data_IF_258149462451
#
_entry.id   IF_258149462451
#
_cell.length_a   1.000
_cell.length_b   1.000
_cell.length_c   1.000
_cell.angle_alpha   90.00
_cell.angle_beta   90.00
_cell.angle_gamma   90.00
#
_symmetry.space_group_name_H-M   'P 1'
#
loop_
_entity.id
_entity.type
_entity.pdbx_description
1 polymer ?
#
# COMPACT_ATOMS: atom_id res chain seq x y z
N UNK A 1 9.09 7.60 2.46
CA UNK A 1 10.78 8.04 2.34
C UNK A 1 11.27 8.15 1.30
N UNK A 2 10.74 7.44 -0.39
CA UNK A 2 11.18 7.69 -1.48
C UNK A 2 10.55 8.56 -2.54
N UNK A 3 8.65 8.57 -1.60
CA UNK A 3 8.13 9.42 -2.77
C UNK A 3 7.86 10.52 -1.94
N UNK A 4 8.02 11.39 -0.31
CA UNK A 4 8.60 12.65 0.15
C UNK A 4 9.84 13.25 -0.17
N UNK A 5 10.72 11.96 -0.70
CA UNK A 5 11.92 12.60 -1.53
C UNK A 5 11.84 13.38 -2.62
N UNK A 6 11.42 12.44 -3.79
CA UNK A 6 10.60 12.98 -4.70
C UNK A 6 9.92 14.10 -4.99
N UNK A 7 9.13 14.19 -4.51
CA UNK A 7 7.90 15.66 -4.03
C UNK A 7 8.88 16.57 -3.93
N UNK A 8 10.07 16.35 -3.10
CA UNK A 8 10.82 17.65 -2.21
C UNK A 8 12.25 17.69 -3.58
N UNK A 9 12.41 17.16 -4.22
CA UNK A 9 13.15 16.85 -5.09
C UNK A 9 12.31 17.65 -6.31
N UNK A 10 11.09 17.27 -7.18
CA UNK A 10 10.76 18.01 -7.78
C UNK A 10 10.18 19.83 -7.34
N UNK A 11 9.88 19.88 -6.11
CA UNK A 11 9.27 21.10 -5.59
C UNK A 11 10.73 22.21 -5.88
N UNK A 12 11.75 21.62 -5.20
CA UNK A 12 13.26 22.35 -5.39
C UNK A 12 13.43 22.66 -6.74
N UNK A 13 13.30 22.08 -7.79
CA UNK A 13 13.50 22.07 -9.38
C UNK A 13 12.75 23.16 -10.00
N UNK A 14 11.34 23.34 -9.23
CA UNK A 14 10.59 24.37 -9.43
C UNK A 14 11.01 25.26 -8.57
N UNK A 15 11.08 25.49 -7.21
CA UNK A 15 11.52 26.59 -6.45
C UNK A 15 12.88 27.19 -7.37
N UNK A 16 14.04 26.36 -8.23
CA UNK A 16 14.98 26.94 -9.18
C UNK A 16 14.49 27.53 -10.26
N UNK A 17 13.08 27.33 -10.45
CA UNK A 17 12.88 27.71 -11.86
C UNK A 17 13.12 26.98 -13.23
N UNK A 18 13.69 25.50 -12.62
CA UNK A 18 13.76 24.84 -13.58
C UNK A 18 12.87 23.76 -14.60
N UNK A 19 11.50 24.11 -13.86
CA UNK A 19 10.29 23.10 -14.07
C UNK A 19 9.20 23.85 -13.59
N UNK A 20 8.26 23.42 -14.61
CA UNK A 20 6.82 24.15 -14.32
C UNK A 20 6.12 23.70 -12.60
N UNK A 21 4.63 23.95 -12.23
CA UNK A 21 4.54 23.84 -10.87
C UNK A 21 4.53 21.97 -10.46
N UNK A 22 5.07 21.67 -9.70
CA UNK A 22 5.25 20.01 -9.77
C UNK A 22 3.93 19.10 -9.19
N UNK A 23 3.52 20.30 -8.07
CA UNK A 23 2.03 19.20 -7.29
C UNK A 23 0.80 19.54 -8.22
N UNK A 24 0.64 18.92 -9.36
CA UNK A 24 -0.36 18.78 -10.40
C UNK A 24 -0.66 17.26 -11.44
N UNK A 25 -2.13 16.88 -10.81
CA UNK A 25 -2.42 15.77 -11.41
C UNK A 25 -2.95 16.30 -13.75
N UNK A 26 -2.77 17.50 -13.89
CA UNK A 26 -2.56 17.39 -15.01
C UNK A 26 -1.92 16.77 -16.26
N UNK A 27 -1.95 16.48 -16.72
CA UNK A 27 -1.12 15.47 -17.83
C UNK A 27 -1.14 16.28 -19.53
N UNK A 28 -1.94 17.67 -19.44
CA UNK A 28 -2.09 18.59 -20.31
C UNK A 28 -1.02 19.98 -20.69
N UNK A 29 -1.04 20.27 -21.76
CA UNK A 29 -0.28 22.05 -21.52
C UNK A 29 -1.51 22.70 -22.69
N UNK A 30 -2.04 24.17 -22.03
CA UNK A 30 -2.21 25.40 -23.04
C UNK A 30 -1.80 25.09 -24.18
N UNK A 31 -2.54 25.28 -25.19
CA UNK A 31 -2.35 25.38 -26.37
C UNK A 31 -1.26 26.97 -26.18
N UNK A 32 -1.48 27.99 -25.47
CA UNK A 32 -0.48 28.96 -25.95
C UNK A 32 0.97 28.52 -25.59
N UNK A 33 1.42 27.40 -24.82
CA UNK A 33 2.50 27.28 -24.64
C UNK A 33 3.54 26.66 -25.59
N UNK A 34 2.45 26.08 -27.09
CA UNK A 34 3.35 25.82 -28.20
C UNK A 34 4.47 27.09 -28.38
N UNK A 35 4.15 28.47 -28.47
CA UNK A 35 4.97 29.40 -28.70
C UNK A 35 6.24 28.97 -28.16
N UNK A 36 6.39 28.52 -26.57
CA UNK A 36 7.48 28.55 -25.75
C UNK A 36 8.39 27.11 -26.49
N UNK A 37 8.03 26.09 -27.32
CA UNK A 37 8.34 25.24 -27.69
C UNK A 37 9.98 25.88 -28.28
N UNK A 38 10.20 26.48 -29.07
CA UNK A 38 11.99 27.00 -29.30
C UNK A 38 12.70 27.46 -28.25
N UNK A 39 11.88 28.20 -27.34
CA UNK A 39 12.75 28.40 -26.01
C UNK A 39 13.29 27.10 -25.23
N UNK A 40 12.41 26.66 -24.75
CA UNK A 40 12.75 25.31 -24.08
C UNK A 40 14.08 24.56 -24.92
N UNK A 41 13.63 24.24 -26.27
CA UNK A 41 14.19 23.54 -26.80
C UNK A 41 15.76 23.95 -27.31
N UNK A 42 16.08 25.22 -26.93
CA UNK A 42 17.17 25.89 -27.24
C UNK A 42 17.99 25.59 -25.99
N UNK A 43 17.45 25.60 -24.52
CA UNK A 43 18.36 25.30 -23.44
C UNK A 43 18.36 23.43 -23.34
N UNK A 44 17.26 22.98 -23.78
CA UNK A 44 17.56 21.49 -23.59
C UNK A 44 18.68 21.31 -24.86
N UNK A 45 18.73 21.84 -25.18
CA UNK A 45 20.34 21.62 -26.94
C UNK A 45 21.49 21.16 -25.60
N UNK A 46 21.47 22.30 -24.37
CA UNK A 46 23.24 22.36 -23.76
C UNK A 46 22.87 21.42 -22.85
N UNK A 47 21.78 20.30 -22.21
CA UNK A 47 21.42 19.63 -21.45
C UNK A 47 22.48 18.13 -22.14
N UNK A 48 23.86 17.21 -21.11
CA UNK A 48 23.94 16.31 -22.02
C UNK A 48 22.81 15.43 -21.87
N UNK A 49 23.55 14.49 -23.34
CA UNK A 49 22.26 13.38 -23.41
C UNK A 49 20.99 14.08 -24.39
N UNK A 50 20.48 15.10 -24.45
CA UNK A 50 19.95 15.26 -24.98
C UNK A 50 19.78 16.18 -26.08
N UNK A 51 20.86 16.59 -26.52
CA UNK A 51 21.58 17.32 -27.89
C UNK A 51 20.92 16.80 -29.08
N UNK A 52 21.03 15.27 -29.57
CA UNK A 52 20.74 14.78 -30.41
C UNK A 52 18.83 14.82 -30.42
N UNK A 53 18.58 14.15 -29.63
CA UNK A 53 17.29 14.26 -29.95
C UNK A 53 16.51 15.97 -29.81
N UNK A 54 16.91 16.87 -29.60
CA UNK A 54 16.88 18.50 -29.76
C UNK A 54 16.86 18.40 -30.96
N UNK A 55 18.27 18.35 -32.34
CA UNK A 55 18.36 17.92 -33.08
C UNK A 55 17.43 17.55 -34.24
N UNK A 56 16.74 16.31 -34.15
CA UNK A 56 16.10 15.77 -34.86
C UNK A 56 14.42 16.65 -34.95
N UNK A 57 13.94 16.79 -33.49
CA UNK A 57 13.49 17.95 -33.49
C UNK A 57 13.00 19.05 -34.49
N UNK A 58 14.60 20.04 -34.29
CA UNK A 58 15.00 21.33 -35.49
C UNK A 58 14.68 20.65 -36.99
N UNK A 59 15.57 19.42 -37.44
CA UNK A 59 15.00 19.30 -38.42
C UNK A 59 13.47 18.88 -39.41
N UNK A 60 13.18 18.12 -38.11
CA UNK A 60 11.58 17.06 -38.46
C UNK A 60 10.27 18.17 -38.04
N UNK A 61 10.80 19.29 -37.15
CA UNK A 61 9.83 20.02 -36.45
C UNK A 61 9.12 19.37 -35.08
N UNK A 62 8.64 20.16 -34.18
CA UNK A 62 8.18 19.42 -33.30
C UNK A 62 6.84 19.07 -33.65
N UNK A 63 5.95 17.97 -33.70
CA UNK A 63 4.76 17.06 -33.48
C UNK A 63 3.87 17.99 -32.46
N UNK A 64 2.89 18.97 -33.08
CA UNK A 64 2.03 19.46 -31.86
C UNK A 64 0.70 18.62 -31.84
N UNK A 65 0.21 18.21 -30.53
CA UNK A 65 -0.70 16.98 -30.61
C UNK A 65 -1.75 17.70 -29.90
N UNK A 66 -3.39 17.70 -29.93
CA UNK A 66 -4.34 17.84 -29.31
C UNK A 66 -4.38 17.11 -28.15
N UNK A 67 -3.94 15.67 -27.86
CA UNK A 67 -3.81 15.24 -26.43
C UNK A 67 -2.29 15.41 -25.48
N UNK A 68 -1.49 16.82 -25.78
CA UNK A 68 -0.69 17.52 -25.43
C UNK A 68 -1.17 18.64 -24.92
N UNK A 69 -1.19 19.53 -25.98
CA UNK A 69 -1.45 20.28 -25.57
C UNK A 69 -3.50 20.92 -26.14
N UNK A 70 -3.49 20.96 -25.07
CA UNK A 70 -5.18 21.39 -25.31
C UNK A 70 -6.06 21.85 -23.37
N UNK A 71 -5.89 22.99 -24.05
CA UNK A 71 -6.77 23.91 -23.11
C UNK A 71 -7.98 24.12 -22.67
N UNK A 72 -8.96 23.02 -23.48
CA UNK A 72 -10.14 22.80 -23.23
C UNK A 72 -10.28 21.48 -22.54
N UNK A 73 -9.13 21.11 -22.06
CA UNK A 73 -9.57 20.22 -21.13
C UNK A 73 -8.87 20.29 -20.15
N UNK A 74 -8.17 21.30 -19.98
CA UNK A 74 -7.37 21.75 -18.58
C UNK A 74 -9.10 22.33 -18.15
N UNK A 75 -9.91 23.37 -19.07
CA UNK A 75 -10.66 24.03 -18.33
C UNK A 75 -12.38 22.98 -18.50
N UNK A 76 -12.62 21.90 -18.79
CA UNK A 76 -13.77 21.16 -18.50
C UNK A 76 -12.83 20.51 -17.08
N UNK A 77 -11.37 20.16 -17.29
CA UNK A 77 -11.39 19.12 -15.55
C UNK A 77 -11.33 20.39 -14.46
N UNK A 78 -11.43 21.50 -14.56
CA UNK A 78 -11.08 22.78 -13.96
C UNK A 78 -9.51 22.79 -13.83
N UNK A 79 -8.36 22.09 -14.50
CA UNK A 79 -7.11 22.21 -13.62
C UNK A 79 -6.70 23.77 -13.54
N UNK A 80 -5.92 24.42 -12.31
CA UNK A 80 -5.56 25.58 -11.89
C UNK A 80 -3.52 25.48 -12.48
N UNK A 81 -3.24 24.26 -12.84
CA UNK A 81 -2.16 24.08 -13.17
C UNK A 81 -2.06 22.68 -14.48
N UNK A 82 -1.21 23.17 -15.46
CA UNK A 82 -0.87 22.31 -16.35
C UNK A 82 -0.02 21.25 -16.03
N UNK A 83 0.52 20.16 -16.86
CA UNK A 83 1.53 19.03 -17.06
C UNK A 83 2.91 20.01 -16.30
N UNK A 84 3.76 19.17 -15.93
CA UNK A 84 5.05 19.58 -15.35
C UNK A 84 5.81 19.34 -16.28
N UNK A 85 6.81 20.65 -16.86
CA UNK A 85 7.61 20.85 -17.94
C UNK A 85 8.61 21.30 -17.90
N UNK A 86 9.58 21.31 -18.41
CA UNK A 86 11.25 22.52 -18.30
C UNK A 86 10.11 23.66 -18.85
N UNK A 87 11.16 24.84 -17.82
CA UNK A 87 10.44 26.23 -18.17
C UNK A 87 11.38 26.88 -19.16
N UNK A 88 12.57 26.31 -19.66
CA UNK A 88 13.41 26.75 -20.82
C UNK A 88 14.30 28.00 -20.04
N UNK A 89 14.67 27.85 -18.87
CA UNK A 89 15.79 28.18 -17.56
C UNK A 89 16.86 27.62 -18.38
N UNK A 90 18.09 28.14 -18.55
CA UNK A 90 19.32 27.02 -18.57
C UNK A 90 19.90 27.17 -17.28
N UNK A 91 20.15 25.25 -17.48
CA UNK A 91 20.68 24.73 -16.00
C UNK A 91 21.74 25.21 -15.52
N UNK A 92 22.84 25.44 -16.52
CA UNK A 92 24.31 26.24 -15.94
C UNK A 92 24.13 27.43 -15.05
N UNK A 93 23.04 27.95 -14.94
CA UNK A 93 22.45 29.29 -13.90
C UNK A 93 22.43 28.72 -12.36
N UNK A 94 22.38 27.31 -12.33
CA UNK A 94 22.02 26.87 -11.31
C UNK A 94 22.92 25.48 -10.36
N UNK A 95 22.99 25.34 -9.17
CA UNK A 95 23.82 23.79 -8.74
C UNK A 95 23.19 22.86 -8.21
N UNK A 96 22.66 21.42 -9.19
CA UNK A 96 21.63 20.58 -8.76
C UNK A 96 22.50 19.46 -8.41
N UNK A 97 21.70 18.83 -6.97
CA UNK A 97 22.44 16.90 -6.76
C UNK A 97 21.93 16.34 -8.35
N UNK A 98 22.80 15.26 -7.94
CA UNK A 98 22.53 13.97 -8.43
C UNK A 98 20.99 13.69 -8.79
N UNK A 99 20.22 13.63 -7.64
CA UNK A 99 19.04 13.23 -7.52
C UNK A 99 18.12 14.48 -8.64
N UNK A 100 18.42 15.69 -8.08
CA UNK A 100 17.57 16.97 -8.76
C UNK A 100 18.15 16.43 -10.59
N UNK A 101 19.27 16.39 -10.59
CA UNK A 101 19.06 16.01 -12.19
C UNK A 101 18.80 15.00 -12.73
N UNK A 102 18.82 13.50 -12.30
CA UNK A 102 18.17 13.15 -12.72
C UNK A 102 16.91 13.02 -13.19
N UNK A 103 16.00 14.07 -11.73
CA UNK A 103 14.57 14.10 -11.92
C UNK A 103 14.01 15.58 -13.06
N UNK A 104 14.70 16.51 -13.45
CA UNK A 104 14.91 17.10 -14.52
C UNK A 104 15.06 16.43 -16.03
N UNK A 105 16.13 15.53 -15.88
CA UNK A 105 16.36 14.88 -17.19
C UNK A 105 15.25 13.72 -17.50
N UNK A 106 14.67 13.22 -16.41
CA UNK A 106 13.51 12.24 -16.53
C UNK A 106 12.10 13.24 -17.32
N UNK A 107 12.03 14.53 -16.71
CA UNK A 107 11.03 15.32 -16.99
C UNK A 107 11.37 16.00 -18.43
N UNK A 108 12.44 16.49 -18.78
CA UNK A 108 13.05 16.68 -19.79
C UNK A 108 12.73 15.72 -21.23
N UNK A 109 12.76 14.39 -21.04
CA UNK A 109 12.96 13.08 -21.75
C UNK A 109 11.67 13.30 -22.15
N UNK A 110 10.87 13.59 -20.71
CA UNK A 110 9.20 13.30 -21.46
C UNK A 110 8.48 14.43 -21.85
N UNK A 111 8.84 15.85 -21.49
CA UNK A 111 8.44 16.77 -22.89
C UNK A 111 9.11 16.48 -24.18
N UNK A 112 10.55 15.95 -24.88
CA UNK A 112 11.19 16.03 -25.78
C UNK A 112 10.12 14.64 -26.74
N UNK A 113 9.84 13.54 -25.34
CA UNK A 113 9.17 12.21 -26.33
C UNK A 113 7.73 12.73 -26.41
N UNK A 114 6.91 14.20 -25.86
CA UNK A 114 6.02 14.57 -26.58
C UNK A 114 5.98 14.82 -27.54
N UNK A 115 6.81 16.03 -28.05
CA UNK A 115 6.97 16.52 -29.34
C UNK A 115 7.74 15.72 -30.35
N UNK A 116 8.41 14.49 -29.87
CA UNK A 116 8.93 13.95 -31.52
C UNK A 116 7.34 12.50 -31.78
N UNK A 117 8.16 12.53 -33.19
CA UNK A 117 7.11 11.78 -34.08
C UNK A 117 6.57 10.36 -33.34
N UNK A 118 5.47 9.55 -34.12
CA UNK A 118 5.07 8.46 -33.64
C UNK A 118 6.27 7.42 -33.04
N UNK A 119 6.39 6.60 -32.28
CA UNK A 119 7.24 5.17 -33.37
C UNK A 119 6.88 4.19 -34.19
N UNK A 120 7.02 4.15 -35.14
CA UNK A 120 6.65 3.35 -35.89
C UNK A 120 7.14 1.50 -36.38
N UNK A 121 6.57 0.57 -36.43
CA UNK A 121 6.59 -0.71 -36.84
C UNK A 121 5.55 -0.97 -38.00
N UNK A 122 6.36 -2.51 -38.66
CA UNK A 122 5.53 -3.08 -39.42
C UNK A 122 4.91 -4.43 -38.69
N UNK A 123 3.96 -4.42 -38.62
CA UNK A 123 3.50 -5.96 -37.61
C UNK A 123 3.20 -6.71 -39.27
N UNK A 124 3.75 -8.32 -39.02
CA UNK A 124 3.68 -9.20 -40.09
C UNK A 124 2.28 -10.15 -39.23
N UNK A 125 1.63 -10.93 -39.44
CA UNK A 125 0.82 -11.62 -38.91
C UNK A 125 0.26 -12.57 -40.49
N UNK A 126 1.00 -14.13 -39.33
CA UNK A 126 0.26 -15.01 -40.69
C UNK A 126 -0.10 -15.85 -39.73
N UNK A 127 -0.97 -16.87 -40.22
CA UNK A 127 -2.39 -17.72 -39.91
C UNK A 127 -2.26 -18.81 -40.58
N UNK A 128 -1.42 -20.13 -40.13
CA UNK A 128 -0.83 -21.42 -40.28
C UNK A 128 -2.15 -22.33 -40.28
N UNK A 129 -2.14 -23.28 -41.12
CA UNK A 129 -3.41 -24.29 -40.80
C UNK A 129 -2.61 -25.48 -40.37
N UNK A 130 -2.44 -26.59 -39.40
CA UNK A 130 -2.07 -27.30 -38.95
C UNK A 130 -2.77 -28.39 -38.74
N UNK A 131 -3.16 -29.46 -39.19
CA UNK A 131 -4.32 -30.70 -38.97
C UNK A 131 -5.25 -29.70 -39.15
N UNK A 132 -5.63 -29.27 -39.62
CA UNK A 132 -7.49 -28.90 -39.76
C UNK A 132 -7.48 -27.94 -38.52
N UNK A 133 -6.43 -27.00 -37.66
CA UNK A 133 -6.56 -26.24 -36.88
C UNK A 133 -5.64 -25.05 -37.07
N UNK A 134 -5.75 -23.49 -37.02
CA UNK A 134 -5.64 -22.46 -37.57
C UNK A 134 -4.86 -21.83 -36.33
N UNK A 135 -3.63 -21.51 -36.72
CA UNK A 135 -2.31 -21.22 -35.35
C UNK A 135 -2.07 -19.53 -35.86
N UNK A 136 -1.75 -18.57 -35.03
CA UNK A 136 -1.30 -17.51 -35.25
C UNK A 136 -0.10 -16.77 -34.76
N UNK A 137 0.51 -16.73 -36.36
CA UNK A 137 1.74 -15.64 -35.49
C UNK A 137 1.78 -14.62 -35.65
N UNK A 138 2.73 -13.84 -35.32
CA UNK A 138 2.87 -12.30 -34.91
C UNK A 138 4.18 -11.96 -35.27
N UNK A 139 4.90 -11.39 -35.97
CA UNK A 139 5.93 -10.48 -35.59
C UNK A 139 5.98 -8.82 -35.70
N UNK A 140 6.80 -8.14 -35.25
CA UNK A 140 6.76 -6.62 -35.36
C UNK A 140 8.13 -6.29 -35.85
N UNK A 141 8.60 -5.71 -36.85
CA UNK A 141 9.89 -5.10 -37.29
C UNK A 141 9.76 -3.71 -37.11
N UNK A 142 10.72 -2.92 -35.97
CA UNK A 142 10.66 -1.46 -35.72
C UNK A 142 10.87 -0.75 -37.52
N UNK A 143 10.34 0.29 -37.55
CA UNK A 143 10.55 0.92 -38.76
C UNK A 143 11.23 2.35 -38.52
N UNK A 144 10.65 2.72 -37.64
CA UNK A 144 10.86 4.35 -36.88
C UNK A 144 10.84 4.35 -35.38
N UNK A 145 12.38 4.79 -34.64
CA UNK A 145 12.18 5.10 -33.24
C UNK A 145 11.33 6.33 -32.61
N UNK A 146 10.87 6.90 -33.27
CA UNK A 146 10.30 8.44 -33.07
C UNK A 146 10.47 8.08 -31.21
N UNK A 147 9.35 9.03 -30.39
CA UNK A 147 9.53 8.80 -29.04
C UNK A 147 10.64 7.95 -28.16
N UNK A 148 10.43 6.80 -28.55
CA UNK A 148 11.04 5.86 -28.28
C UNK A 148 12.84 6.44 -27.85
N UNK A 149 13.31 6.90 -28.69
CA UNK A 149 15.01 7.26 -29.00
C UNK A 149 15.19 7.82 -27.55
N UNK A 150 14.27 8.78 -27.15
CA UNK A 150 14.49 9.61 -25.82
C UNK A 150 15.34 8.99 -24.72
N UNK A 151 14.58 7.39 -24.52
CA UNK A 151 14.60 6.89 -23.22
C UNK A 151 15.54 5.83 -22.95
N UNK A 152 16.66 6.08 -24.22
CA UNK A 152 17.70 4.82 -24.90
C UNK A 152 17.26 2.98 -24.58
N UNK A 153 17.62 2.52 -25.66
CA UNK A 153 17.53 1.30 -25.29
C UNK A 153 18.12 0.33 -24.54
N UNK A 154 17.76 -0.04 -23.14
CA UNK A 154 18.17 -0.38 -22.29
C UNK A 154 18.28 -2.11 -22.61
N UNK A 155 19.29 -2.20 -22.63
CA UNK A 155 19.27 -4.12 -22.99
C UNK A 155 19.64 -4.61 -21.76
N UNK A 156 19.18 -4.30 -20.55
CA UNK A 156 18.76 -5.23 -19.56
C UNK A 156 17.59 -4.84 -18.98
N UNK A 157 16.71 -3.82 -19.40
CA UNK A 157 15.20 -3.57 -19.01
C UNK A 157 14.25 -4.68 -19.19
N UNK A 158 14.24 -5.33 -17.68
CA UNK A 158 13.12 -6.42 -17.56
C UNK A 158 12.10 -6.33 -18.45
N UNK A 159 11.51 -5.20 -18.87
CA UNK A 159 10.36 -5.09 -19.37
C UNK A 159 11.07 -5.62 -20.90
N UNK A 160 11.13 -6.68 -21.12
CA UNK A 160 10.84 -7.12 -22.27
C UNK A 160 9.18 -6.64 -22.85
N UNK A 161 9.45 -5.68 -23.82
CA UNK A 161 8.16 -5.21 -24.44
C UNK A 161 7.71 -6.43 -25.26
N UNK A 162 6.87 -6.55 -24.82
CA UNK A 162 6.13 -8.06 -24.96
C UNK A 162 5.46 -7.56 -26.70
N UNK A 163 6.01 -6.73 -27.08
CA UNK A 163 5.81 -6.46 -28.34
C UNK A 163 6.80 -6.43 -29.36
N UNK A 164 8.15 -6.79 -29.12
CA UNK A 164 9.67 -7.11 -29.66
C UNK A 164 9.20 -8.66 -29.95
N UNK A 165 8.12 -8.89 -30.57
CA UNK A 165 8.28 -10.13 -31.18
C UNK A 165 9.16 -10.14 -32.80
N UNK A 166 9.73 -11.44 -32.55
CA UNK A 166 10.74 -11.71 -33.72
C UNK A 166 10.29 -11.41 -35.16
N UNK A 167 11.14 -11.01 -36.20
CA UNK A 167 10.21 -10.69 -37.56
C UNK A 167 10.24 -12.04 -37.36
N UNK A 168 8.93 -11.71 -38.90
CA UNK A 168 8.67 -13.44 -39.17
C UNK A 168 9.17 -13.19 -41.16
N UNK A 169 9.22 -14.74 -41.52
CA UNK A 169 9.43 -14.74 -42.79
C UNK A 169 8.49 -14.47 -43.41
N UNK A 170 9.03 -14.00 -44.62
CA UNK A 170 8.47 -13.40 -45.83
C UNK A 170 7.81 -14.69 -46.21
N UNK A 171 6.44 -14.96 -46.20
CA UNK A 171 5.84 -15.96 -46.99
C UNK A 171 4.87 -15.89 -47.42
N UNK A 172 4.27 -16.56 -49.01
CA UNK A 172 2.92 -15.92 -49.45
C UNK A 172 1.52 -16.12 -49.12
N UNK A 173 0.91 -16.59 -49.34
CA UNK A 173 -0.38 -17.07 -49.11
C UNK A 173 -0.36 -18.37 -50.04
N UNK A 174 -0.97 -19.60 -49.35
CA UNK A 174 -0.94 -20.53 -50.24
C UNK A 174 0.53 -21.91 -49.79
N UNK A 175 1.47 -21.30 -49.62
CA UNK A 175 3.17 -21.59 -49.14
C UNK A 175 2.70 -22.97 -47.89
N UNK A 176 3.18 -24.44 -48.62
CA UNK A 176 2.93 -25.28 -47.99
C UNK A 176 4.10 -25.46 -47.04
N UNK A 177 4.30 -25.08 -45.89
CA UNK A 177 4.99 -25.08 -44.87
C UNK A 177 5.05 -27.00 -44.16
N UNK A 178 6.50 -26.97 -43.61
CA UNK A 178 6.79 -28.33 -42.95
C UNK A 178 6.67 -28.33 -41.21
N UNK A 179 6.27 -28.72 -40.38
CA UNK A 179 5.85 -28.73 -38.91
C UNK A 179 7.44 -29.62 -38.69
N UNK A 180 8.55 -28.44 -38.19
CA UNK A 180 9.64 -29.07 -38.00
C UNK A 180 9.39 -30.24 -36.65
N UNK A 181 8.48 -29.52 -35.32
CA UNK A 181 8.79 -30.48 -34.40
C UNK A 181 7.58 -29.53 -33.60
N UNK A 182 6.96 -30.55 -32.73
CA UNK A 182 5.77 -29.85 -31.37
C UNK A 182 5.98 -30.33 -30.20
N UNK A 183 5.96 -28.89 -29.44
CA UNK A 183 6.13 -29.52 -28.36
C UNK A 183 5.16 -29.25 -27.12
N UNK A 184 4.97 -29.94 -26.17
CA UNK A 184 3.79 -29.57 -25.11
C UNK A 184 4.46 -29.08 -23.81
N UNK A 185 4.26 -27.54 -23.82
CA UNK A 185 4.53 -26.66 -23.04
C UNK A 185 4.38 -26.26 -21.51
N UNK A 186 4.27 -27.23 -20.62
CA UNK A 186 3.68 -26.77 -19.43
C UNK A 186 3.60 -25.89 -18.87
N UNK A 187 2.52 -24.86 -18.72
CA UNK A 187 2.36 -23.72 -18.34
C UNK A 187 1.63 -23.96 -16.88
N UNK A 188 2.06 -23.08 -15.95
CA UNK A 188 1.23 -22.64 -14.14
C UNK A 188 0.70 -21.18 -14.67
N UNK A 189 -0.33 -21.60 -14.06
CA UNK A 189 -0.64 -19.98 -13.34
C UNK A 189 0.02 -19.61 -11.83
N UNK A 190 0.46 -18.07 -12.39
CA UNK A 190 1.28 -17.23 -11.20
C UNK A 190 -0.05 -16.65 -10.40
N UNK A 191 0.41 -16.47 -9.20
CA UNK A 191 -0.61 -15.73 -8.45
C UNK A 191 -0.45 -14.24 -8.94
N UNK A 192 -1.09 -13.22 -8.39
CA UNK A 192 -0.85 -12.04 -8.50
C UNK A 192 0.06 -11.08 -7.90
N UNK A 193 0.83 -10.31 -9.34
CA UNK A 193 2.02 -9.55 -8.15
C UNK A 193 1.82 -8.84 -6.95
N UNK A 194 2.68 -8.87 -5.96
CA UNK A 194 2.81 -8.12 -5.08
C UNK A 194 2.93 -6.33 -5.48
N UNK A 195 2.35 -5.42 -4.66
CA UNK A 195 2.24 -4.01 -4.73
C UNK A 195 3.58 -3.62 -4.84
N UNK A 196 4.48 -3.08 -5.00
CA UNK A 196 5.40 -2.04 -4.78
C UNK A 196 4.37 -0.79 -4.26
N UNK A 197 5.19 0.48 -3.82
CA UNK A 197 4.17 1.48 -3.53
C UNK A 197 3.67 1.99 -4.75
N UNK A 198 4.80 2.13 -5.81
CA UNK A 198 4.33 2.71 -7.07
C UNK A 198 2.66 2.13 -7.65
N UNK A 199 2.90 0.44 -7.64
CA UNK A 199 1.88 0.05 -7.82
C UNK A 199 0.36 0.24 -6.74
N UNK A 200 0.68 0.55 -6.23
CA UNK A 200 -0.60 0.64 -4.89
C UNK A 200 -0.77 2.21 -5.47
N UNK A 201 -0.54 3.46 -5.72
CA UNK A 201 -0.56 4.57 -5.94
C UNK A 201 -1.05 4.47 -7.13
N UNK A 202 -0.78 3.84 -8.23
CA UNK A 202 -1.40 3.74 -9.61
C UNK A 202 -2.57 3.28 -9.28
N UNK A 203 -3.41 2.16 -8.25
CA UNK A 203 -4.55 1.62 -8.16
C UNK A 203 -4.86 2.22 -7.15
N UNK A 204 -4.65 3.24 -6.50
CA UNK A 204 -5.35 4.06 -6.03
C UNK A 204 -5.71 5.47 -6.93
N UNK A 205 -5.52 5.65 -7.32
CA UNK A 205 -5.41 6.74 -9.43
C UNK A 205 -6.65 5.74 -9.86
N UNK A 206 -6.14 4.50 -9.90
CA UNK A 206 -7.36 3.72 -10.83
C UNK A 206 -8.56 3.05 -10.44
N UNK A 207 -8.72 2.92 -8.61
CA UNK A 207 -9.88 2.12 -8.21
C UNK A 207 -11.08 1.77 -8.54
N UNK A 208 -11.11 2.73 -9.54
CA UNK A 208 -12.23 2.24 -10.28
C UNK A 208 -12.51 0.89 -10.97
N UNK A 209 -11.15 0.64 -11.69
CA UNK A 209 -10.74 -0.79 -12.31
C UNK A 209 -11.68 -2.04 -11.22
N UNK A 210 -11.51 -2.20 -9.71
CA UNK A 210 -11.76 -2.86 -8.60
C UNK A 210 -13.52 -2.97 -8.28
N UNK A 211 -14.54 -2.13 -8.75
CA UNK A 211 -15.91 -1.21 -8.82
C UNK A 211 -16.41 -2.21 -9.68
N UNK A 212 -17.29 -3.40 -9.11
CA UNK A 212 -18.36 -4.15 -9.79
C UNK A 212 -19.87 -3.20 -10.53
N UNK A 213 -19.99 -2.79 -9.71
CA UNK A 213 -20.78 -0.82 -10.10
C UNK A 213 -20.25 -0.07 -11.84
N UNK A 214 -21.22 -0.44 -12.76
CA UNK A 214 -20.41 0.66 -13.48
C UNK A 214 -20.79 2.15 -13.09
N UNK A 215 -21.82 2.68 -12.77
CA UNK A 215 -21.58 4.08 -12.01
C UNK A 215 -20.59 4.08 -11.29
N UNK A 216 -20.22 3.43 -9.86
CA UNK A 216 -19.10 4.09 -9.15
C UNK A 216 -18.26 3.71 -9.84
N UNK A 217 -18.08 2.45 -11.07
CA UNK A 217 -16.16 2.93 -11.31
C UNK A 217 -16.19 4.22 -12.53
N UNK A 218 -17.27 5.02 -12.55
CA UNK A 218 -17.37 5.87 -13.80
C UNK A 218 -17.22 7.47 -12.94
N UNK A 219 -17.23 7.15 -11.59
CA UNK A 219 -17.70 8.33 -10.71
C UNK A 219 -16.12 8.61 -9.85
N UNK A 220 -15.19 7.13 -9.68
CA UNK A 220 -14.37 6.59 -9.46
C UNK A 220 -12.98 7.46 -10.48
N UNK A 221 -13.47 7.26 -11.53
CA UNK A 221 -12.39 7.67 -12.62
C UNK A 221 -12.65 9.34 -12.70
N UNK A 222 -13.74 9.72 -12.39
CA UNK A 222 -14.17 11.01 -12.47
C UNK A 222 -13.33 11.92 -11.48
N UNK A 223 -13.39 11.28 -10.65
CA UNK A 223 -12.75 11.99 -9.48
C UNK A 223 -11.08 11.39 -8.92
N UNK A 224 -10.44 10.78 -9.91
CA UNK A 224 -8.87 10.48 -10.00
C UNK A 224 -8.84 9.25 -8.85
N UNK A 225 -9.05 8.17 -8.38
CA UNK A 225 -9.82 7.30 -7.55
C UNK A 225 -9.72 7.76 -5.97
N UNK A 226 -8.97 7.23 -5.38
CA UNK A 226 -8.83 7.34 -3.79
C UNK A 226 -7.88 8.09 -3.19
N UNK A 227 -8.34 9.07 -2.53
CA UNK A 227 -7.34 10.33 -1.99
C UNK A 227 -6.52 11.55 -3.40
N UNK A 228 -6.09 12.46 -2.84
CA UNK A 228 -5.64 13.38 -3.94
C UNK A 228 -3.73 12.73 -4.07
N UNK A 229 -3.29 13.59 -5.14
CA UNK A 229 -1.87 13.47 -5.50
C UNK A 229 -1.12 13.91 -4.23
N UNK A 230 -1.66 14.82 -3.72
CA UNK A 230 -0.45 15.11 -2.35
C UNK A 230 -0.58 14.04 -1.08
N UNK A 231 -2.13 13.47 -1.13
CA UNK A 231 -1.57 12.83 0.42
C UNK A 231 -1.71 11.33 0.20
N UNK A 232 -1.72 10.51 -1.06
CA UNK A 232 -1.78 9.59 -1.22
C UNK A 232 -0.47 8.62 -0.39
N UNK A 233 0.52 9.50 -0.96
CA UNK A 233 2.11 9.15 -0.49
C UNK A 233 1.68 9.07 1.42
N UNK A 234 1.62 10.20 1.97
CA UNK A 234 1.61 10.41 3.15
C UNK A 234 0.58 9.12 3.75
N UNK A 235 -0.16 8.61 2.85
CA UNK A 235 -1.11 7.78 3.77
C UNK A 235 -0.10 5.95 3.26
N UNK A 236 0.20 5.86 2.82
CA UNK A 236 0.90 4.65 2.45
C UNK A 236 2.45 4.81 3.84
N UNK A 237 2.76 5.78 3.62
CA UNK A 237 3.79 6.24 4.90
C UNK A 237 3.30 6.27 6.05
N UNK A 238 2.00 6.27 6.42
CA UNK A 238 1.05 6.30 7.96
C UNK A 238 0.68 5.11 8.00
N UNK A 239 0.50 4.32 6.57
CA UNK A 239 0.48 2.60 6.82
C UNK A 239 1.43 2.04 6.96
N UNK A 240 2.78 2.17 6.82
CA UNK A 240 3.70 1.80 6.80
C UNK A 240 4.27 2.06 8.50
N UNK A 241 4.05 3.34 9.00
CA UNK A 241 4.58 3.53 10.32
C UNK A 241 3.43 3.02 11.28
N UNK A 242 2.21 2.95 11.10
CA UNK A 242 1.72 2.65 12.00
C UNK A 242 1.81 0.60 12.57
N UNK A 243 2.53 0.25 11.58
CA UNK A 243 2.92 -0.94 11.24
C UNK A 243 1.69 -2.07 10.46
N UNK A 244 1.02 -1.25 9.87
CA UNK A 244 0.12 -2.01 9.04
C UNK A 244 0.11 -2.32 7.90
N UNK A 245 1.06 -2.04 7.21
CA UNK A 245 1.94 -2.66 5.59
C UNK A 245 3.50 -2.28 6.70
N UNK A 246 4.11 -3.64 5.54
CA UNK A 246 5.70 -3.81 5.83
C UNK A 246 6.25 -3.88 4.60
N UNK A 247 7.55 -3.30 4.40
CA UNK A 247 8.88 -3.52 3.15
C UNK A 247 8.67 -5.01 3.56
N UNK A 248 8.88 -5.68 2.22
CA UNK A 248 9.47 -6.81 1.32
C UNK A 248 10.29 -6.86 0.17
N UNK A 249 11.45 -6.19 0.55
CA UNK A 249 12.47 -6.12 -1.06
C UNK A 249 11.65 -4.32 -1.20
N UNK A 250 11.40 -5.01 -2.92
CA UNK A 250 10.55 -3.54 -3.48
C UNK A 250 9.20 -3.92 -3.00
N UNK A 251 8.26 -4.84 -2.56
CA UNK A 251 7.30 -5.02 -2.42
C UNK A 251 7.09 -4.52 -1.22
N UNK A 252 5.67 -4.25 -0.91
CA UNK A 252 4.85 -4.04 0.68
C UNK A 252 3.83 -4.97 0.21
N UNK A 253 3.78 -5.24 1.82
CA UNK A 253 2.37 -6.43 2.10
C UNK A 253 1.97 -5.91 3.22
N UNK A 254 0.62 -6.72 3.71
CA UNK A 254 -0.05 -6.02 4.91
C UNK A 254 0.28 -7.36 6.26
N UNK A 255 0.58 -6.48 7.41
CA UNK A 255 0.96 -7.09 8.81
C UNK A 255 -0.18 -8.49 9.50
N UNK A 256 -0.17 -9.10 10.07
CA UNK A 256 -1.24 -9.96 10.43
C UNK A 256 -1.88 -8.97 11.44
N UNK A 257 -1.29 -7.73 11.98
CA UNK A 257 -2.61 -6.84 13.03
C UNK A 257 -3.31 -6.39 11.76
N UNK A 258 -2.85 -5.74 10.25
CA UNK A 258 -3.35 -5.02 9.40
C UNK A 258 -4.92 -5.78 9.08
N UNK A 259 -4.42 -7.33 8.81
CA UNK A 259 -5.27 -8.19 8.12
C UNK A 259 -6.28 -8.19 9.29
N UNK A 260 -6.04 -8.79 10.99
CA UNK A 260 -7.05 -8.91 11.83
C UNK A 260 -8.04 -7.36 11.68
N UNK A 261 -7.44 -6.30 11.72
CA UNK A 261 -8.29 -5.07 11.58
C UNK A 261 -9.18 -4.87 10.25
N UNK A 262 -8.83 -5.04 9.10
CA UNK A 262 -9.79 -5.30 8.21
C UNK A 262 -10.88 -6.65 8.28
N UNK A 263 -9.93 -7.38 8.78
CA UNK A 263 -11.59 -8.54 9.41
C UNK A 263 -12.99 -7.79 10.28
N UNK A 264 -12.26 -7.05 11.19
CA UNK A 264 -13.57 -6.57 12.22
C UNK A 264 -13.99 -5.19 11.50
N UNK A 265 -13.48 -4.60 10.44
CA UNK A 265 -14.17 -3.50 10.05
C UNK A 265 -15.62 -4.44 9.06
N UNK A 266 -16.39 -3.28 9.26
CA UNK A 266 -17.87 -3.79 8.43
C UNK A 266 -17.50 -3.28 6.48
N UNK A 267 -17.89 -4.31 6.11
CA UNK A 267 -17.40 -3.43 4.47
C UNK A 267 -17.57 -2.35 3.75
N UNK A 268 -18.75 -1.64 4.53
CA UNK A 268 -19.15 -0.29 3.67
C UNK A 268 -17.83 0.44 4.06
N UNK A 269 -17.25 0.73 5.07
CA UNK A 269 -15.98 1.22 5.16
C UNK A 269 -14.18 1.41 4.85
N UNK A 270 -14.18 -0.05 4.43
CA UNK A 270 -13.29 -0.96 3.52
C UNK A 270 -13.31 -1.15 1.98
N UNK A 271 -14.89 -0.22 1.67
CA UNK A 271 -15.32 -0.30 0.02
C UNK A 271 -14.16 0.95 -0.28
N UNK A 272 -14.13 1.21 -1.28
CA UNK A 272 -13.37 2.53 -2.07
C UNK A 272 -15.12 3.09 -2.87
N UNK A 273 -16.04 2.23 -3.25
CA UNK A 273 -17.54 2.98 -3.55
C UNK A 273 -17.54 3.84 -2.46
N UNK A 274 -17.34 3.79 -1.22
CA UNK A 274 -18.27 4.36 -0.45
C UNK A 274 -17.38 6.10 -0.17
N UNK A 275 -16.11 5.43 -0.37
CA UNK A 275 -14.88 7.24 -0.84
C UNK A 275 -15.95 7.67 -1.63
N UNK A 276 -15.65 7.14 -3.15
CA UNK A 276 -16.43 7.16 -4.04
C UNK A 276 -18.14 8.42 -3.96
N UNK A 277 -18.31 7.70 -3.11
CA UNK A 277 -20.26 8.46 -2.85
C UNK A 277 -19.81 9.59 -2.12
N UNK A 278 -19.16 10.10 -0.78
CA UNK A 278 -18.49 11.04 -0.50
C UNK A 278 -17.89 11.95 -1.08
N UNK A 279 -17.27 11.76 -1.97
CA UNK A 279 -16.38 13.03 -2.94
C UNK A 279 -17.00 13.37 -3.50
N UNK A 280 -18.22 12.58 -4.32
CA UNK A 280 -19.54 13.39 -5.16
C UNK A 280 -20.39 13.91 -4.22
N UNK A 281 -20.62 14.08 -3.08
CA UNK A 281 -21.74 15.07 -2.17
C UNK A 281 -20.71 16.31 -1.72
N UNK A 282 -19.51 15.73 -1.41
CA UNK A 282 -18.47 17.05 -1.55
C UNK A 282 -18.50 17.73 -2.88
N UNK A 283 -18.14 17.40 -4.32
CA UNK A 283 -17.95 18.11 -5.26
C UNK A 283 -19.60 18.82 -5.50
N UNK A 284 -20.50 17.95 -5.44
CA UNK A 284 -22.08 18.61 -5.63
C UNK A 284 -22.38 20.29 -4.62
N UNK A 285 -21.87 20.06 -2.93
CA UNK A 285 -21.76 21.16 -2.62
C UNK A 285 -20.71 22.56 -3.18
N UNK A 286 -19.29 21.60 -3.61
CA UNK A 286 -18.46 22.50 -3.68
C UNK A 286 -18.93 23.18 -5.29
N UNK A 287 -20.13 22.41 -5.85
CA UNK A 287 -20.55 23.17 -7.50
C UNK A 287 -21.44 24.05 -7.27
N UNK A 288 -22.46 24.23 -5.89
CA UNK A 288 -23.50 24.36 -6.13
C UNK A 288 -24.52 23.67 -6.44
N UNK A 289 -24.52 22.30 -6.93
CA UNK A 289 -25.36 22.17 -7.26
C UNK A 289 -26.21 21.47 -6.57
N UNK A 290 -26.05 21.71 -4.75
CA UNK A 290 -27.35 21.09 -3.89
C UNK A 290 -26.89 22.60 -2.52
N UNK A 291 -27.68 22.76 -2.28
CA UNK A 291 -27.96 24.35 -1.37
C UNK A 291 -26.86 23.79 -0.41
N UNK A 292 -26.11 24.95 0.24
CA UNK A 292 -25.50 24.93 1.87
C UNK A 292 -25.78 23.97 3.00
N UNK A 293 -26.77 24.47 2.85
CA UNK A 293 -27.74 23.55 3.79
C UNK A 293 -27.85 22.51 3.94
N UNK A 294 -27.65 21.72 2.81
CA UNK A 294 -27.49 20.18 2.77
C UNK A 294 -26.35 20.04 3.52
N UNK A 295 -25.24 20.22 3.66
CA UNK A 295 -23.81 20.08 4.35
C UNK A 295 -24.22 19.06 5.47
N UNK A 296 -24.76 20.29 6.45
CA UNK A 296 -25.25 19.52 7.91
C UNK A 296 -26.11 18.35 8.29
N UNK A 297 -27.10 18.05 7.05
CA UNK A 297 -28.04 16.60 6.69
C UNK A 297 -26.93 15.41 6.07
N UNK A 298 -25.82 15.86 5.28
CA UNK A 298 -24.76 14.82 4.84
C UNK A 298 -23.86 14.85 6.43
N UNK A 299 -22.87 15.57 7.22
CA UNK A 299 -22.53 15.60 8.29
C UNK A 299 -23.19 14.76 9.49
N UNK A 300 -24.68 15.37 9.35
CA UNK A 300 -25.22 14.15 10.29
C UNK A 300 -25.41 12.20 10.11
N UNK A 301 -25.43 12.39 9.02
CA UNK A 301 -25.76 11.08 8.28
C UNK A 301 -24.56 10.11 8.20
N UNK A 302 -23.57 11.00 8.61
CA UNK A 302 -22.17 10.80 8.73
C UNK A 302 -21.76 10.24 9.91
N UNK A 303 -22.20 10.81 10.65
CA UNK A 303 -21.69 10.98 11.91
C UNK A 303 -23.04 9.39 12.65
N UNK A 304 -23.85 9.59 12.59
CA UNK A 304 -25.26 8.38 12.72
C UNK A 304 -24.52 7.04 12.07
N UNK A 305 -23.70 7.26 11.32
CA UNK A 305 -23.47 6.04 10.66
C UNK A 305 -21.97 5.43 11.02
N UNK A 306 -21.04 6.33 11.35
CA UNK A 306 -20.26 6.41 12.29
C UNK A 306 -20.62 5.62 13.95
N UNK A 307 -21.49 6.26 14.64
CA UNK A 307 -21.82 5.90 15.41
C UNK A 307 -22.45 4.61 15.37
N UNK A 308 -23.36 4.24 14.45
CA UNK A 308 -23.96 2.59 14.76
C UNK A 308 -22.54 1.89 14.65
N UNK A 309 -21.44 2.13 13.76
CA UNK A 309 -20.18 1.22 13.22
C UNK A 309 -19.48 0.85 14.90
N UNK A 310 -19.56 2.05 15.64
CA UNK A 310 -18.83 1.91 16.67
C UNK A 310 -19.76 0.87 17.83
N UNK A 311 -20.62 1.28 17.96
CA UNK A 311 -21.61 0.38 18.14
C UNK A 311 -21.81 -1.05 18.63
N UNK A 312 -21.78 -1.50 16.46
CA UNK A 312 -21.76 -3.28 16.53
C UNK A 312 -20.24 -3.25 16.79
N UNK A 313 -19.38 -2.53 16.44
CA UNK A 313 -17.65 -3.42 17.10
C UNK A 313 -17.50 -3.37 18.49
N UNK A 314 -18.44 -1.94 19.13
CA UNK A 314 -18.61 -2.85 20.84
C UNK A 314 -19.63 -3.82 20.68
N UNK A 315 -20.55 -3.96 20.49
CA UNK A 315 -21.22 -5.15 20.66
C UNK A 315 -20.27 -6.61 20.35
N UNK A 316 -19.80 -6.51 19.24
CA UNK A 316 -18.97 -7.75 18.76
C UNK A 316 -17.73 -7.62 19.48
N UNK A 317 -17.22 -6.80 20.28
CA UNK A 317 -15.88 -6.98 21.16
C UNK A 317 -16.26 -7.73 22.42
N UNK A 318 -17.84 -7.14 23.18
CA UNK A 318 -18.68 -7.72 24.40
C UNK A 318 -18.65 -9.24 24.14
N UNK A 319 -19.31 -9.58 22.96
CA UNK A 319 -19.52 -11.37 22.32
C UNK A 319 -17.98 -11.75 22.22
N UNK A 320 -17.12 -11.40 21.93
CA UNK A 320 -16.17 -12.08 21.63
C UNK A 320 -15.06 -12.39 23.13
N UNK A 321 -15.50 -11.05 24.28
CA UNK A 321 -15.14 -11.46 25.29
C UNK A 321 -15.71 -12.19 25.78
N UNK A 322 -16.82 -12.46 25.70
CA UNK A 322 -18.03 -13.38 26.92
C UNK A 322 -17.54 -15.01 26.49
N UNK A 323 -17.02 -15.03 25.09
CA UNK A 323 -17.26 -16.60 24.70
C UNK A 323 -15.40 -16.84 24.60
N UNK A 324 -14.34 -16.66 25.35
CA UNK A 324 -13.24 -16.14 25.57
C UNK A 324 -13.00 -17.52 26.56
N UNK A 325 -12.61 -18.44 26.19
CA UNK A 325 -11.84 -19.20 27.15
C UNK A 325 -10.63 -18.97 27.79
N UNK A 326 -10.80 -19.37 29.41
CA UNK A 326 -10.06 -18.61 30.05
C UNK A 326 -8.28 -19.31 29.64
N UNK A 327 -7.44 -18.39 30.48
CA UNK A 327 -6.11 -18.98 30.12
C UNK A 327 -5.57 -20.02 31.41
N UNK A 328 -4.55 -21.12 31.11
CA UNK A 328 -4.47 -22.50 31.84
C UNK A 328 -3.78 -21.52 33.51
N UNK A 329 -2.94 -19.91 33.13
CA UNK A 329 -2.78 -20.08 34.39
C UNK A 329 -4.14 -19.19 35.19
N UNK A 330 -4.90 -18.95 34.73
CA UNK A 330 -6.20 -17.92 35.21
C UNK A 330 -6.73 -19.04 35.75
N UNK A 331 -6.79 -20.13 35.07
CA UNK A 331 -7.73 -21.55 35.39
C UNK A 331 -7.35 -22.24 36.65
N UNK A 332 -5.60 -22.48 36.73
CA UNK A 332 -4.90 -23.18 37.66
C UNK A 332 -5.16 -21.54 39.35
N UNK A 333 -5.12 -20.40 38.82
CA UNK A 333 -5.46 -19.51 39.98
C UNK A 333 -6.57 -19.58 40.71
N UNK A 334 -7.36 -19.60 39.77
CA UNK A 334 -8.88 -20.15 40.33
C UNK A 334 -9.50 -20.89 40.97
N UNK A 335 -8.57 -21.80 40.82
CA UNK A 335 -8.43 -23.76 41.03
C UNK A 335 -7.98 -23.43 42.37
N UNK A 336 -6.73 -22.90 42.75
CA UNK A 336 -6.14 -22.60 43.83
C UNK A 336 -7.04 -22.14 45.01
N UNK A 337 -7.71 -20.68 44.44
CA UNK A 337 -8.74 -20.00 45.46
C UNK A 337 -9.84 -20.44 46.14
N UNK A 338 -10.62 -21.90 45.18
CA UNK A 338 -11.68 -22.41 45.12
C UNK A 338 -11.16 -23.42 46.62
N UNK A 339 -9.78 -24.38 46.05
CA UNK A 339 -9.93 -25.24 47.33
C UNK A 339 -9.32 -24.57 48.59
N UNK A 340 -8.51 -23.37 48.43
CA UNK A 340 -8.30 -22.86 49.96
C UNK A 340 -9.32 -21.65 50.93
N UNK A 341 -10.57 -21.43 50.01
CA UNK A 341 -11.64 -21.01 50.32
C UNK A 341 -12.92 -22.39 50.58
N UNK A 342 -12.40 -23.18 50.34
CA UNK A 342 -13.61 -24.42 50.27
C UNK A 342 -15.28 -24.22 49.10
N UNK A 343 -14.53 -23.32 48.09
CA UNK A 343 -15.73 -22.70 47.28
C UNK A 343 -15.61 -23.58 46.08
N UNK A 344 -16.97 -23.86 45.69
CA UNK A 344 -16.55 -24.61 44.42
C UNK A 344 -16.26 -23.96 43.00
N UNK A 345 -15.30 -23.88 41.52
CA UNK A 345 -15.50 -23.50 41.18
C UNK A 345 -16.81 -23.48 40.04
N UNK A 346 -16.89 -22.22 39.08
CA UNK A 346 -17.95 -22.23 38.46
C UNK A 346 -18.20 -23.51 37.33
N UNK A 347 -19.40 -23.91 37.25
CA UNK A 347 -19.42 -25.11 36.25
C UNK A 347 -19.00 -25.06 34.94
N UNK A 348 -18.82 -23.60 34.70
CA UNK A 348 -18.57 -23.52 33.16
C UNK A 348 -16.81 -22.95 33.11
N UNK A 349 -16.35 -22.95 34.62
CA UNK A 349 -14.66 -22.23 34.15
C UNK A 349 -13.91 -22.74 33.18
N UNK A 350 -13.72 -24.04 32.54
CA UNK A 350 -12.99 -24.22 31.72
C UNK A 350 -13.35 -23.85 30.51
N UNK A 351 -14.73 -23.07 29.71
CA UNK A 351 -15.18 -22.65 28.27
C UNK A 351 -15.42 -21.78 28.86
N UNK A 352 -15.55 -20.35 30.04
CA UNK A 352 -15.87 -19.26 30.09
C UNK A 352 -14.89 -18.54 31.31
N UNK A 353 -14.30 -17.26 30.25
CA UNK A 353 -13.55 -16.66 30.60
C UNK A 353 -14.02 -15.25 31.57
N UNK A 354 -15.32 -15.33 31.18
CA UNK A 354 -15.99 -14.01 32.29
C UNK A 354 -16.36 -15.27 33.72
N UNK A 355 -17.06 -16.30 33.89
CA UNK A 355 -17.34 -17.26 34.88
C UNK A 355 -15.81 -17.37 35.88
N UNK A 356 -14.91 -16.99 35.37
CA UNK A 356 -13.51 -17.35 36.14
C UNK A 356 -13.05 -16.26 36.55
N UNK A 357 -13.24 -14.54 35.88
CA UNK A 357 -12.86 -13.47 35.82
C UNK A 357 -13.94 -12.56 37.33
N UNK A 358 -15.40 -13.61 37.02
CA UNK A 358 -16.57 -12.94 38.12
C UNK A 358 -15.82 -13.87 39.80
N UNK A 359 -15.60 -14.95 39.36
CA UNK A 359 -15.39 -15.48 40.40
C UNK A 359 -13.89 -15.21 41.20
N UNK A 360 -12.93 -14.82 40.40
CA UNK A 360 -11.44 -13.99 40.87
C UNK A 360 -11.87 -12.72 41.61
N UNK A 361 -12.62 -12.03 41.12
CA UNK A 361 -13.08 -10.76 41.77
C UNK A 361 -14.23 -11.06 42.88
N UNK A 362 -15.18 -11.81 42.98
CA UNK A 362 -15.42 -12.14 44.29
C UNK A 362 -14.90 -12.39 45.30
N UNK A 363 -14.08 -13.41 45.14
CA UNK A 363 -13.10 -14.04 45.94
C UNK A 363 -11.44 -13.79 46.65
N UNK A 364 -11.04 -12.71 45.58
CA UNK A 364 -9.36 -12.29 45.39
C UNK A 364 -9.30 -11.46 46.90
N UNK A 365 -10.43 -10.84 47.58
CA UNK A 365 -9.74 -10.24 48.37
C UNK A 365 -10.01 -11.07 49.95
N UNK A 366 -10.92 -11.75 49.71
CA UNK A 366 -11.14 -12.89 50.89
C UNK A 366 -9.46 -14.05 51.07
N UNK A 367 -9.59 -14.07 49.84
CA UNK A 367 -8.03 -14.97 49.37
C UNK A 367 -6.75 -14.14 49.96
N UNK A 368 -6.69 -12.87 49.69
CA UNK A 368 -5.67 -12.07 49.82
C UNK A 368 -5.34 -11.96 51.45
N UNK A 369 -6.26 -12.13 52.33
CA UNK A 369 -7.13 -11.81 53.75
C UNK A 369 -6.32 -12.62 53.98
N UNK A 370 -6.21 -14.44 54.01
CA UNK A 370 -5.51 -14.99 54.60
C UNK A 370 -4.11 -15.13 54.82
N UNK A 371 -3.37 -15.76 55.70
CA UNK A 371 -2.25 -15.55 56.11
C UNK A 371 -1.39 -16.40 54.85
N UNK A 372 -0.08 -15.85 54.60
CA UNK A 372 0.73 -16.24 53.38
C UNK A 372 1.76 -17.31 54.17
N UNK A 373 1.71 -18.71 53.34
CA UNK A 373 2.46 -19.90 53.78
C UNK A 373 3.50 -19.60 54.06
N UNK A 374 3.70 -20.61 54.70
CA UNK A 374 5.37 -20.74 55.40
C UNK A 374 6.31 -20.69 54.64
N UNK A 375 6.43 -20.89 53.47
CA UNK A 375 7.02 -20.91 52.31
C UNK A 375 7.25 -19.47 51.45
N UNK A 376 5.90 -19.14 51.74
CA UNK A 376 5.85 -17.38 50.94
C UNK A 376 6.62 -16.66 51.88
N UNK A 377 6.22 -16.29 53.59
CA UNK A 377 6.95 -16.02 54.54
C UNK A 377 8.48 -15.90 54.44
N UNK A 378 9.30 -17.40 54.10
CA UNK A 378 10.44 -17.43 54.58
C UNK A 378 10.84 -17.07 53.70
N UNK A 379 10.87 -16.71 52.21
CA UNK A 379 11.15 -16.26 51.06
C UNK A 379 11.37 -14.77 51.04
N UNK A 380 9.80 -14.09 51.82
CA UNK A 380 9.83 -12.73 52.13
C UNK A 380 11.03 -12.20 53.40
N UNK A 381 11.20 -13.10 53.96
CA UNK A 381 12.40 -12.84 55.40
C UNK A 381 13.43 -12.92 54.86
N UNK A 382 13.76 -13.65 53.91
CA UNK A 382 15.12 -13.87 53.05
C UNK A 382 15.66 -12.34 52.56
N UNK A 383 14.54 -12.10 51.82
CA UNK A 383 14.50 -10.76 50.81
C UNK A 383 14.49 -9.57 51.36
N UNK A 384 13.77 -10.07 52.49
CA UNK A 384 13.79 -8.40 53.39
C UNK A 384 15.31 -8.28 54.23
N UNK A 385 15.43 -9.34 54.50
CA UNK A 385 17.11 -9.38 55.24
C UNK A 385 18.20 -8.28 54.57
N UNK A 386 17.95 -9.42 52.71
CA UNK A 386 18.86 -8.86 51.60
C UNK A 386 19.01 -7.52 51.52
N UNK A 387 17.61 -7.01 51.63
CA UNK A 387 17.23 -5.71 50.92
C UNK A 387 17.51 -4.69 52.74
N UNK A 388 17.93 -5.21 53.51
CA UNK A 388 18.02 -4.46 54.90
C UNK A 388 16.74 -3.58 55.21
N UNK A 389 15.18 -4.34 55.15
CA UNK A 389 14.20 -4.25 55.41
C UNK A 389 13.91 -4.92 56.18
N UNK A 390 12.36 -4.58 57.16
CA UNK A 390 12.11 -5.61 57.96
C UNK A 390 10.13 -5.71 57.42
N UNK A 391 9.29 -7.12 57.87
CA UNK A 391 8.37 -7.07 57.03
C UNK A 391 6.99 -6.58 58.44
N UNK A 392 6.25 -6.09 57.84
CA UNK A 392 5.38 -5.49 59.39
C UNK A 392 4.91 -6.49 59.51
N UNK A 393 4.01 -6.23 60.65
CA UNK A 393 2.38 -7.64 61.33
C UNK A 393 2.05 -7.98 60.03
N UNK A 394 1.43 -6.56 59.25
CA UNK A 394 0.21 -6.60 58.16
C UNK A 394 1.04 -7.96 56.84
N UNK A 395 2.17 -7.59 56.63
CA UNK A 395 2.93 -8.01 55.77
C UNK A 395 2.98 -9.81 56.25
N UNK A 396 2.87 -10.00 57.58
CA UNK A 396 3.47 -11.23 57.82
C UNK A 396 2.12 -11.93 57.94
N UNK A 397 0.72 -11.00 58.22
CA UNK A 397 -0.43 -11.63 58.05
C UNK A 397 -1.85 -11.90 57.33
N UNK A 398 -1.44 -11.17 55.73
CA UNK A 398 -2.02 -10.92 54.85
C UNK A 398 -1.16 -11.47 53.45
N UNK A 399 -1.76 -12.26 52.62
CA UNK A 399 -0.97 -12.55 51.33
C UNK A 399 -1.19 -11.84 50.73
N UNK A 400 -1.70 -10.82 50.61
CA UNK A 400 -2.23 -9.45 49.87
C UNK A 400 -1.03 -8.33 50.10
N UNK A 401 -0.92 -8.24 51.47
CA UNK A 401 0.16 -7.20 52.05
C UNK A 401 1.47 -7.92 51.62
N UNK A 402 2.08 -9.07 52.11
CA UNK A 402 3.45 -9.68 51.53
C UNK A 402 3.30 -9.96 49.99
N UNK A 403 1.77 -10.15 49.49
CA UNK A 403 2.39 -10.00 47.69
C UNK A 403 3.16 -8.70 47.22
N UNK A 404 2.47 -7.30 47.86
CA UNK A 404 2.83 -5.82 47.32
C UNK A 404 4.15 -5.74 47.89
N UNK A 405 4.18 -6.40 49.12
CA UNK A 405 6.42 -6.14 49.48
C UNK A 405 6.62 -6.87 48.26
N UNK A 406 6.56 -7.97 48.16
CA UNK A 406 7.07 -9.06 47.14
C UNK A 406 7.72 -8.42 45.73
N UNK A 407 6.55 -7.82 45.38
CA UNK A 407 6.47 -6.93 44.00
C UNK A 407 7.55 -5.86 44.16
N UNK A 408 7.32 -5.65 44.92
CA UNK A 408 8.53 -4.19 45.30
C UNK A 408 9.79 -4.38 45.55
N UNK A 409 9.82 -5.44 45.88
CA UNK A 409 11.41 -6.29 46.19
C UNK A 409 12.02 -6.94 45.75
N UNK A 410 11.21 -8.10 45.07
CA UNK A 410 11.78 -9.17 44.24
C UNK A 410 12.59 -8.91 42.65
N UNK A 411 13.53 -9.52 42.76
CA UNK A 411 14.05 -9.17 41.46
C UNK A 411 12.92 -9.34 39.98
N UNK A 412 12.48 -8.44 39.48
CA UNK A 412 11.24 -8.34 38.29
C UNK A 412 12.20 -9.69 37.43
N UNK A 413 11.55 -10.71 36.90
CA UNK A 413 11.56 -11.62 35.97
C UNK A 413 11.92 -11.05 34.21
N UNK A 414 12.81 -11.44 33.61
CA UNK A 414 12.59 -10.33 31.91
C UNK A 414 11.05 -11.04 31.37
N UNK A 415 10.75 -10.36 30.51
CA UNK A 415 9.20 -10.62 29.93
C UNK A 415 9.87 -11.68 28.90
N UNK A 416 9.05 -13.07 29.06
CA UNK A 416 8.94 -13.76 28.53
C UNK A 416 8.78 -13.45 27.12
N UNK A 417 9.80 -13.92 26.05
CA UNK A 417 9.99 -13.70 24.86
C UNK A 417 9.01 -14.46 24.04
N UNK A 418 7.52 -13.99 23.14
CA UNK A 418 6.95 -14.91 22.40
C UNK A 418 7.29 -16.30 21.79
N UNK A 419 6.63 -17.15 22.64
CA UNK A 419 7.20 -18.91 22.49
C UNK A 419 7.15 -18.84 20.68
N UNK A 420 8.98 -19.13 20.30
CA UNK A 420 9.03 -19.81 19.06
C UNK A 420 7.92 -20.96 18.44
N UNK A 421 7.25 -20.93 18.22
CA UNK A 421 6.17 -21.89 17.72
C UNK A 421 7.57 -23.33 17.21
N UNK A 422 7.72 -24.10 17.65
CA UNK A 422 8.43 -24.85 16.77
C UNK A 422 7.53 -25.84 15.59
N UNK A 423 8.38 -25.51 14.49
CA UNK A 423 7.84 -26.26 13.08
C UNK A 423 8.30 -27.36 13.22
N UNK A 424 7.05 -28.35 13.63
CA UNK A 424 6.98 -29.59 13.50
C UNK A 424 7.89 -30.27 11.68
N UNK A 425 8.73 -30.67 11.86
CA UNK A 425 9.28 -31.10 10.64
C UNK A 425 8.85 -32.19 10.19
N UNK A 426 7.77 -32.35 9.28
CA UNK A 426 7.11 -33.22 8.41
C UNK A 426 8.52 -34.25 7.86
N UNK A 427 7.94 -35.36 8.60
CA UNK A 427 8.83 -36.27 7.83
C UNK A 427 8.86 -36.65 6.67
N UNK A 428 10.10 -36.65 6.03
CA UNK A 428 9.86 -36.87 4.43
C UNK A 428 10.18 -38.47 4.40
N UNK A 429 9.18 -39.57 4.28
CA UNK A 429 9.20 -40.86 3.54
C UNK A 429 10.14 -40.75 2.43
N UNK A 430 10.93 -41.77 2.30
CA UNK A 430 11.94 -42.12 1.00
C UNK A 430 10.81 -42.95 0.02
N UNK A 431 10.77 -42.17 -1.08
CA UNK A 431 10.10 -42.90 -2.06
C UNK A 431 11.00 -43.87 -2.92
N UNK A 432 10.58 -45.58 -3.09
CA UNK A 432 11.57 -46.20 -3.21
C UNK A 432 12.02 -46.21 -5.21
N UNK A 433 12.91 -46.53 -5.08
CA UNK A 433 13.64 -46.95 -6.57
C UNK A 433 12.42 -48.21 -6.93
N UNK A 434 12.02 -47.50 -7.82
CA UNK A 434 11.25 -48.42 -9.58
C UNK A 434 11.38 -47.81 -10.92
#
# INVERSE_FOLDING_TARGET
MERQKDVNIAQSLYDKELTSYPRTPCMVLPNEQEAEIPRVLETLAQVPGLARHVAALTVNKPTIRPTVFNSAKMERDKAEHHAIVPTGVPLASRTLSDDEQTAFLLIAQHYLAALLPDYTFNETRMTLEVGGVPFTATGRVPTGQGWKSVFGTDPDSEDEDDTATPALPDIQDGTRCTVAAAALRPKKTRPPKRYTQGDLIADMLDVGKFATNPEVRKRLKENAGIGTDATRGDIIENLLERGYLEPQGKFIVSTPLARELIAMLPAPITDAATTALWEEKLDELRRGLVPIEARDEFVSKVAANVTRIIEAVRADATKAAANRVPSEGQLRYAQLIATELGVPLPANAVSSHVAVQAFLDAHSATYGNLPPSEKQLAYAEKLATEKGVTLTDEQRGARAALGAFLDLHAPKKPKASPAKKTTTKAARKPKAKA
#
